data_IF_061242786982
#
_entry.id   IF_061242786982
#
_cell.length_a   1.000
_cell.length_b   1.000
_cell.length_c   1.000
_cell.angle_alpha   90.00
_cell.angle_beta   90.00
_cell.angle_gamma   90.00
#
_symmetry.space_group_name_H-M   'P 1'
#
loop_
_entity.id
_entity.type
_entity.pdbx_description
1 polymer ?
#
# COMPACT_ATOMS: atom_id res chain seq x y z
N UNK A 1 -3.91 -19.65 -20.54
CA UNK A 1 -4.53 -20.34 -19.64
C UNK A 1 -4.30 -19.32 -18.03
N UNK A 2 -5.76 -18.70 -17.62
CA UNK A 2 -5.64 -17.74 -16.82
C UNK A 2 -4.67 -18.29 -15.37
N UNK A 3 -3.90 -17.49 -14.35
CA UNK A 3 -2.84 -18.24 -13.56
C UNK A 3 -4.44 -18.52 -12.16
N UNK A 4 -4.12 -19.55 -11.33
CA UNK A 4 -4.83 -19.90 -10.33
C UNK A 4 -4.28 -19.21 -8.81
N UNK A 5 -4.95 -18.96 -8.20
CA UNK A 5 -4.97 -18.66 -6.66
C UNK A 5 -5.06 -19.38 -5.23
N UNK A 6 -4.48 -19.67 -4.57
CA UNK A 6 -4.96 -20.37 -3.34
C UNK A 6 -5.71 -19.62 -2.48
N UNK A 7 -6.95 -20.00 -2.69
CA UNK A 7 -8.29 -19.15 -1.56
C UNK A 7 -8.15 -19.36 -0.14
N UNK A 8 -7.55 -20.30 0.28
CA UNK A 8 -7.18 -20.34 1.57
C UNK A 8 -6.07 -19.62 2.55
N UNK A 9 -4.57 -19.65 1.41
CA UNK A 9 -3.75 -18.94 1.69
C UNK A 9 -4.31 -17.16 1.92
N UNK A 10 -5.21 -16.93 0.92
CA UNK A 10 -6.10 -15.33 0.76
C UNK A 10 -6.81 -14.87 1.37
N UNK A 11 -7.36 -15.71 2.17
CA UNK A 11 -8.61 -15.42 2.65
C UNK A 11 -8.91 -14.36 3.79
N UNK A 12 -9.74 -13.60 4.15
CA UNK A 12 -9.75 -12.66 4.49
C UNK A 12 -9.81 -12.89 6.11
N UNK A 13 -8.58 -12.24 6.93
CA UNK A 13 -8.78 -12.46 8.84
C UNK A 13 -8.85 -11.02 9.24
N UNK A 14 -9.73 -11.15 9.98
CA UNK A 14 -10.26 -9.74 10.95
C UNK A 14 -8.58 -9.37 11.88
N UNK A 15 -8.15 -10.86 12.49
CA UNK A 15 -7.10 -10.52 13.28
C UNK A 15 -5.36 -10.06 12.70
N UNK A 16 -5.26 -10.45 11.18
CA UNK A 16 -4.41 -9.99 10.69
C UNK A 16 -4.73 -8.87 10.19
N UNK A 17 -5.49 -8.24 9.68
CA UNK A 17 -6.02 -6.77 9.38
C UNK A 17 -5.54 -5.88 10.83
N UNK A 18 -5.81 -6.27 11.62
CA UNK A 18 -5.82 -5.51 12.63
C UNK A 18 -4.31 -5.36 13.24
N UNK A 19 -3.46 -6.75 13.02
CA UNK A 19 -2.38 -6.80 13.18
C UNK A 19 -1.64 -5.55 12.26
N UNK A 20 -1.99 -6.00 11.13
CA UNK A 20 -1.17 -4.88 9.93
C UNK A 20 -1.21 -3.36 10.00
N UNK A 21 -2.86 -3.26 10.51
CA UNK A 21 -2.83 -1.52 10.84
C UNK A 21 -2.01 -1.63 12.27
N UNK A 22 -2.03 -1.65 12.94
CA UNK A 22 -1.33 -0.93 14.47
C UNK A 22 0.23 -1.33 14.12
N UNK A 23 1.08 -2.43 13.00
CA UNK A 23 2.15 -2.29 13.20
C UNK A 23 2.69 -1.42 12.46
N UNK A 24 1.76 -0.58 11.47
CA UNK A 24 1.72 0.38 10.57
C UNK A 24 1.36 1.71 10.64
N UNK A 25 0.84 1.75 12.30
CA UNK A 25 0.21 3.12 13.05
C UNK A 25 -1.29 3.74 12.32
N UNK A 26 -1.99 2.78 11.36
CA UNK A 26 -3.03 3.33 10.36
C UNK A 26 -4.29 2.72 11.44
N UNK A 27 -5.49 3.83 11.33
CA UNK A 27 -6.84 4.40 12.13
C UNK A 27 -6.85 2.92 12.16
N UNK A 28 -7.93 2.25 12.54
CA UNK A 28 -8.95 1.25 12.55
C UNK A 28 -10.00 1.61 11.52
N UNK A 29 -10.56 2.85 11.21
CA UNK A 29 -11.40 3.07 10.38
C UNK A 29 -10.92 4.12 9.13
N UNK A 30 -9.68 4.56 9.09
CA UNK A 30 -9.01 4.62 8.21
C UNK A 30 -9.32 3.88 7.15
N UNK A 31 -9.96 5.27 6.03
CA UNK A 31 -9.61 4.42 4.39
C UNK A 31 -7.97 3.91 4.09
N UNK A 32 -7.75 3.10 3.53
CA UNK A 32 -6.39 2.45 3.21
C UNK A 32 -6.54 2.31 1.79
N UNK A 33 -5.44 2.42 1.12
CA UNK A 33 -5.40 2.19 -0.51
C UNK A 33 -4.22 1.04 0.23
N UNK A 34 -4.43 -0.26 -0.74
CA UNK A 34 -3.14 -1.26 -0.09
C UNK A 34 -2.66 -1.69 -1.90
N UNK A 35 -0.89 -1.75 -2.21
CA UNK A 35 -0.88 -1.98 -2.88
C UNK A 35 0.28 -2.92 -2.75
N UNK A 36 0.19 -4.46 -3.36
CA UNK A 36 1.45 -5.77 -3.55
C UNK A 36 1.96 -5.84 -4.85
N UNK A 37 3.37 -5.24 -4.72
CA UNK A 37 3.91 -5.66 -6.34
C UNK A 37 5.32 -5.09 -5.90
N UNK A 38 6.37 -5.76 -6.79
CA UNK A 38 7.34 -5.55 -6.90
C UNK A 38 7.70 -3.81 -7.49
N UNK A 39 8.38 -3.19 -6.90
CA UNK A 39 8.90 -1.40 -7.13
C UNK A 39 9.79 -1.51 -8.40
N UNK A 40 9.01 -1.53 -9.05
CA UNK A 40 9.86 -1.57 -11.19
C UNK A 40 9.09 -0.58 -11.93
N UNK A 41 9.56 0.58 -12.44
CA UNK A 41 8.94 1.65 -13.27
C UNK A 41 7.58 0.79 -14.34
N UNK A 42 7.87 -0.45 -14.75
CA UNK A 42 6.59 -1.07 -15.21
C UNK A 42 5.26 -1.02 -14.16
N UNK A 43 5.30 -0.79 -13.44
CA UNK A 43 4.46 -1.26 -12.33
C UNK A 43 3.43 0.41 -12.05
N UNK A 44 4.30 1.30 -12.18
CA UNK A 44 3.88 2.68 -12.30
C UNK A 44 3.16 3.14 -10.32
N UNK A 45 3.84 2.80 -9.35
CA UNK A 45 3.75 3.18 -8.19
C UNK A 45 3.63 4.39 -8.09
N UNK A 46 3.98 5.26 -8.77
CA UNK A 46 4.80 6.78 -8.70
C UNK A 46 3.29 7.48 -8.83
N UNK A 47 2.16 6.96 -9.52
CA UNK A 47 1.32 7.30 -9.89
C UNK A 47 -0.10 6.81 -9.12
N UNK A 48 0.16 5.98 -8.82
CA UNK A 48 -0.25 5.20 -7.10
C UNK A 48 -0.88 6.18 -6.12
N UNK A 49 0.70 6.43 -5.72
CA UNK A 49 1.03 7.41 -4.80
C UNK A 49 0.20 9.26 -4.75
N UNK A 50 0.40 9.30 -6.18
CA UNK A 50 -0.02 11.04 -6.51
C UNK A 50 -1.45 10.92 -6.49
N UNK A 51 -2.22 9.49 -6.93
CA UNK A 51 -3.32 9.01 -7.00
C UNK A 51 -4.32 9.44 -4.93
N UNK A 52 -3.52 8.55 -4.37
CA UNK A 52 -3.75 8.41 -3.25
C UNK A 52 -3.59 9.91 -2.40
N UNK A 53 -2.57 10.56 -2.64
CA UNK A 53 -2.45 12.07 -1.81
C UNK A 53 -3.42 13.08 -2.76
N UNK A 54 -4.33 12.77 -3.84
CA UNK A 54 -5.99 13.20 -4.11
C UNK A 54 -7.25 13.09 -3.70
N UNK A 55 -7.11 11.79 -2.47
CA UNK A 55 -8.09 11.13 -1.87
C UNK A 55 -8.47 12.49 -0.64
N UNK A 56 -7.26 13.16 -0.03
CA UNK A 56 -7.95 13.84 0.81
C UNK A 56 -6.90 13.43 2.09
N UNK A 57 -6.55 14.18 3.54
CA UNK A 57 -6.20 14.02 4.38
C UNK A 57 -6.27 12.49 5.50
N UNK A 58 -7.76 12.38 5.30
CA UNK A 58 -7.95 10.81 5.75
C UNK A 58 -7.75 9.33 5.31
N UNK A 59 -6.55 9.52 3.82
CA UNK A 59 -6.62 8.34 3.49
C UNK A 59 -5.19 8.03 3.71
N UNK A 60 -4.92 6.44 4.12
CA UNK A 60 -3.19 5.83 4.34
C UNK A 60 -3.26 5.30 3.02
N UNK A 61 -1.93 5.12 2.67
CA UNK A 61 -1.37 4.32 1.73
C UNK A 61 -0.61 3.69 2.25
N UNK A 62 -0.67 2.01 1.83
CA UNK A 62 -0.07 1.05 2.22
C UNK A 62 1.16 -0.14 0.77
N UNK A 63 2.09 0.07 0.46
CA UNK A 63 2.82 -0.12 -0.57
C UNK A 63 3.64 -1.86 0.24
N UNK A 64 3.46 -2.40 -0.23
CA UNK A 64 4.54 -3.64 0.35
C UNK A 64 4.90 -4.62 -1.04
N UNK A 65 6.38 -4.39 -1.03
CA UNK A 65 7.14 -4.75 -2.13
C UNK A 65 8.75 -4.51 -1.69
N UNK A 66 9.30 -4.83 -2.74
CA UNK A 66 11.29 -3.98 -2.99
C UNK A 66 10.98 -4.28 -4.58
N UNK A 67 12.42 -3.27 -4.67
CA UNK A 67 12.93 -3.22 -6.02
C UNK A 67 14.06 -2.06 -6.40
N UNK A 68 13.78 -1.80 -7.87
CA UNK A 68 14.68 -0.65 -8.38
C UNK A 68 14.14 0.76 -7.83
N UNK A 69 12.63 0.99 -7.80
CA UNK A 69 12.02 1.83 -7.43
C UNK A 69 11.89 2.51 -6.34
N UNK A 70 12.71 1.59 -5.20
CA UNK A 70 11.73 1.85 -4.10
C UNK A 70 12.82 3.32 -2.92
N UNK A 71 13.31 3.49 -3.92
CA UNK A 71 14.21 5.10 -2.69
C UNK A 71 13.28 6.16 -3.26
N UNK A 72 13.35 6.14 -4.56
CA UNK A 72 11.92 7.08 -5.20
C UNK A 72 11.11 6.73 -4.76
N UNK A 73 10.34 6.03 -3.93
CA UNK A 73 8.78 5.97 -3.87
C UNK A 73 8.76 6.20 -2.39
N UNK A 74 9.44 5.94 -1.48
CA UNK A 74 9.71 6.47 0.27
C UNK A 74 10.09 7.64 -0.05
N UNK A 75 10.71 8.70 -1.47
CA UNK A 75 10.75 9.76 -1.33
C UNK A 75 9.55 10.95 -1.66
N UNK A 76 9.00 10.42 -2.64
CA UNK A 76 7.43 11.00 -2.96
C UNK A 76 6.59 10.46 -2.08
N UNK A 77 6.26 9.45 -1.42
CA UNK A 77 5.03 9.31 -0.66
C UNK A 77 5.67 10.19 1.10
N UNK A 78 6.69 10.03 1.34
CA UNK A 78 6.99 11.14 2.18
C UNK A 78 6.20 12.40 2.18
N UNK A 79 7.09 13.13 0.87
CA UNK A 79 6.73 14.66 0.56
C UNK A 79 5.19 14.61 0.49
N UNK A 80 4.02 13.66 0.04
CA UNK A 80 2.70 14.17 -0.33
C UNK A 80 2.02 13.11 0.17
N UNK A 81 2.01 12.42 1.13
CA UNK A 81 1.46 11.74 2.33
C UNK A 81 1.98 11.51 3.31
N UNK A 82 2.92 11.86 3.91
CA UNK A 82 3.59 12.15 5.57
C UNK A 82 3.78 11.12 5.73
N UNK A 83 3.41 10.71 7.34
CA UNK A 83 2.96 10.39 8.10
C UNK A 83 1.71 8.92 7.53
N UNK A 84 1.31 9.21 6.58
CA UNK A 84 0.25 8.28 6.17
C UNK A 84 0.68 7.42 4.71
N UNK A 85 1.76 7.35 4.70
CA UNK A 85 2.40 6.00 3.82
C UNK A 85 3.82 5.57 4.27
#
# INVERSE_FOLDING_TARGET
>A
VPNVMDLDAVRFSAEARTRVRTEHGIPTDAFTVGCVSRFHPKKRLDVLVRAAAQLGPDAHLLLAGDGETEDELKALSHQLLGDRA
#
